data_IF_450616031758
#
_entry.id   IF_450616031758
#
_cell.length_a   1.000
_cell.length_b   1.000
_cell.length_c   1.000
_cell.angle_alpha   90.00
_cell.angle_beta   90.00
_cell.angle_gamma   90.00
#
_symmetry.space_group_name_H-M   'P 1'
#
loop_
_entity.id
_entity.type
_entity.pdbx_description
1 polymer ?
#
# COMPACT_ATOMS: atom_id res chain seq x y z
N UNK A 1 8.07 15.79 34.32
CA UNK A 1 7.20 15.62 33.64
C UNK A 1 6.22 14.37 34.08
N UNK A 2 4.52 14.88 34.08
CA UNK A 2 3.79 13.66 34.77
C UNK A 2 3.40 12.87 33.46
N UNK A 3 2.72 11.87 34.22
CA UNK A 3 2.54 10.34 33.15
C UNK A 3 1.31 10.81 32.10
N UNK A 4 0.56 12.04 33.11
CA UNK A 4 -0.60 12.41 32.44
C UNK A 4 -0.48 13.34 31.09
N UNK A 5 0.94 14.17 31.41
CA UNK A 5 1.25 14.66 29.51
C UNK A 5 1.94 13.89 29.00
N UNK A 6 2.45 12.62 28.75
CA UNK A 6 2.13 11.23 28.11
C UNK A 6 1.15 10.79 27.63
N UNK A 7 -0.37 10.46 28.49
CA UNK A 7 -1.19 10.04 28.03
C UNK A 7 -1.56 10.80 26.94
N UNK A 8 -1.76 12.09 27.32
CA UNK A 8 -2.19 13.01 26.81
C UNK A 8 -1.75 13.22 25.33
N UNK A 9 -0.51 13.28 25.19
CA UNK A 9 0.13 13.38 23.92
C UNK A 9 -0.29 11.87 22.62
N UNK A 10 -0.09 10.84 23.24
CA UNK A 10 -0.66 9.47 22.85
C UNK A 10 -2.23 9.67 22.22
N UNK A 11 -3.40 9.93 23.15
CA UNK A 11 -4.30 10.41 22.89
C UNK A 11 -4.57 10.98 21.66
N UNK A 12 -4.08 12.42 21.62
CA UNK A 12 -3.84 13.16 20.46
C UNK A 12 -3.17 12.51 19.44
N UNK A 13 -1.91 11.63 19.56
CA UNK A 13 -1.86 11.09 18.10
C UNK A 13 -2.57 10.11 17.75
N UNK A 14 -3.65 9.19 18.35
CA UNK A 14 -4.56 7.92 18.16
C UNK A 14 -5.70 9.03 17.42
N UNK A 15 -6.02 10.02 17.73
CA UNK A 15 -7.03 10.97 17.12
C UNK A 15 -6.94 11.50 15.76
N UNK A 16 -5.11 11.83 15.83
CA UNK A 16 -4.73 12.19 14.12
C UNK A 16 -4.62 11.35 13.64
N UNK A 17 -4.24 9.59 13.78
CA UNK A 17 -4.49 8.82 13.24
C UNK A 17 -6.06 8.35 12.65
N UNK A 18 -6.80 8.87 13.91
CA UNK A 18 -8.55 8.49 13.05
C UNK A 18 -8.38 9.37 12.25
N UNK A 19 -8.07 10.42 12.20
CA UNK A 19 -8.59 11.54 11.14
C UNK A 19 -8.03 11.41 10.06
N UNK A 20 -6.77 11.61 10.14
CA UNK A 20 -5.40 11.18 8.67
C UNK A 20 -6.31 9.65 8.28
N UNK A 21 -6.53 8.84 8.61
CA UNK A 21 -7.38 7.69 7.88
C UNK A 21 -8.87 7.81 7.54
N UNK A 22 -9.43 8.99 7.87
CA UNK A 22 -10.58 9.41 7.74
C UNK A 22 -11.00 9.52 6.12
N UNK A 23 -10.31 8.80 5.05
CA UNK A 23 -10.53 9.24 3.64
C UNK A 23 -11.80 8.91 3.00
N UNK A 24 -12.81 9.69 2.56
CA UNK A 24 -13.90 8.77 2.21
C UNK A 24 -14.15 8.66 0.63
N UNK A 25 -13.41 8.70 0.16
CA UNK A 25 -12.98 8.82 -1.28
C UNK A 25 -12.19 7.66 -2.33
N UNK A 26 -11.32 6.99 -1.59
CA UNK A 26 -10.54 5.75 -1.72
C UNK A 26 -11.24 4.89 -2.11
N UNK A 27 -12.36 4.70 -2.44
CA UNK A 27 -13.67 3.76 -2.59
C UNK A 27 -14.33 4.17 -4.24
N UNK A 28 -14.04 5.10 -4.67
CA UNK A 28 -14.70 5.74 -5.46
C UNK A 28 -13.96 6.82 -6.26
N UNK A 29 -12.64 7.18 -6.44
CA UNK A 29 -11.45 7.87 -6.95
C UNK A 29 -11.75 7.59 -8.39
N UNK A 30 -11.57 6.18 -9.03
CA UNK A 30 -11.16 6.20 -10.30
C UNK A 30 -12.77 6.28 -11.02
N UNK A 31 -13.84 5.97 -10.67
CA UNK A 31 -15.02 6.75 -10.87
C UNK A 31 -15.22 7.83 -10.92
N UNK A 32 -14.78 9.13 -10.20
CA UNK A 32 -14.87 10.32 -9.89
C UNK A 32 -14.01 10.35 -11.52
N UNK A 33 -12.70 9.98 -11.64
CA UNK A 33 -11.62 10.35 -13.21
C UNK A 33 -12.31 10.13 -14.63
N UNK A 34 -13.56 8.28 -14.31
CA UNK A 34 -14.17 8.35 -14.91
C UNK A 34 -15.46 8.96 -15.64
N UNK A 35 -15.49 9.49 -14.39
CA UNK A 35 -16.91 10.62 -14.81
C UNK A 35 -16.49 11.99 -15.49
N UNK A 36 -14.96 11.98 -15.69
CA UNK A 36 -14.55 13.33 -15.85
C UNK A 36 -13.54 12.81 -17.53
N UNK A 37 -14.19 12.05 -17.80
CA UNK A 37 -13.58 11.25 -19.15
C UNK A 37 -12.24 10.93 -19.07
N UNK A 38 -11.55 10.80 -18.11
CA UNK A 38 -10.24 10.14 -18.35
C UNK A 38 -10.33 8.49 -18.60
N UNK A 39 -9.63 8.03 -19.66
CA UNK A 39 -9.17 6.80 -19.71
C UNK A 39 -8.96 6.08 -18.70
N UNK A 40 -8.70 4.67 -18.43
CA UNK A 40 -8.00 3.88 -17.76
C UNK A 40 -6.36 3.97 -17.89
N UNK A 41 -6.11 4.36 -19.19
CA UNK A 41 -4.32 4.50 -19.40
C UNK A 41 -3.93 5.91 -18.55
N UNK A 42 -4.84 7.16 -18.88
CA UNK A 42 -4.97 8.06 -18.02
C UNK A 42 -4.52 8.08 -16.97
N UNK A 43 -6.00 6.83 -16.06
CA UNK A 43 -5.93 6.78 -14.52
C UNK A 43 -4.13 6.25 -14.16
N UNK A 44 -3.81 5.31 -15.03
CA UNK A 44 -2.49 4.63 -14.57
C UNK A 44 -1.00 5.78 -15.04
N UNK A 45 -1.40 6.71 -15.78
CA UNK A 45 -0.17 8.10 -16.10
C UNK A 45 -0.31 8.71 -14.66
N UNK A 46 -1.56 8.81 -14.06
CA UNK A 46 -2.04 9.59 -12.70
C UNK A 46 -0.68 8.58 -11.53
N UNK A 47 -1.04 7.64 -11.36
CA UNK A 47 -0.34 6.87 -10.43
C UNK A 47 1.21 6.31 -10.84
N UNK A 48 1.27 6.71 -12.12
CA UNK A 48 3.07 6.65 -12.15
C UNK A 48 3.50 7.80 -11.69
N UNK A 49 2.82 8.68 -12.10
CA UNK A 49 3.12 10.29 -11.47
C UNK A 49 3.48 10.44 -9.90
N UNK A 50 2.47 9.60 -9.23
CA UNK A 50 2.50 9.42 -7.93
C UNK A 50 3.88 8.81 -7.24
N UNK A 51 3.82 7.73 -8.31
CA UNK A 51 5.09 6.74 -7.55
C UNK A 51 6.37 6.88 -8.14
N UNK A 52 6.71 7.97 -9.61
CA UNK A 52 7.88 8.45 -9.85
C UNK A 52 8.26 9.60 -8.73
N UNK A 53 7.40 10.03 -7.67
CA UNK A 53 7.92 11.64 -7.25
C UNK A 53 7.62 10.99 -5.73
N UNK A 54 7.12 9.90 -5.49
CA UNK A 54 6.99 9.29 -4.19
C UNK A 54 8.86 8.89 -4.01
N UNK A 55 9.27 7.90 -4.83
CA UNK A 55 10.52 7.49 -5.09
C UNK A 55 11.75 8.77 -4.87
N UNK A 56 11.33 9.72 -5.65
CA UNK A 56 12.62 10.87 -5.86
C UNK A 56 12.00 11.49 -4.17
N UNK A 57 11.03 11.82 -3.52
CA UNK A 57 10.87 12.40 -1.98
C UNK A 57 11.09 11.31 -1.07
N UNK A 58 11.06 10.61 -1.40
CA UNK A 58 11.35 9.72 -0.33
C UNK A 58 12.88 9.54 0.58
N UNK A 59 13.65 9.76 0.02
CA UNK A 59 15.39 10.21 0.56
C UNK A 59 15.20 11.57 1.17
N UNK A 60 14.92 12.73 0.62
CA UNK A 60 14.96 13.87 0.94
C UNK A 60 14.25 14.39 1.68
N UNK A 61 12.87 13.57 2.10
CA UNK A 61 11.65 13.49 3.44
C UNK A 61 12.31 12.87 4.45
N UNK A 62 13.22 11.75 4.48
CA UNK A 62 13.49 11.47 5.97
C UNK A 62 14.59 12.28 6.79
N UNK A 63 15.82 13.20 5.62
CA UNK A 63 16.15 13.91 5.62
C UNK A 63 16.01 14.93 6.70
N UNK A 64 14.74 15.56 6.22
CA UNK A 64 13.71 16.88 6.47
C UNK A 64 13.25 16.33 7.91
N UNK A 65 12.52 14.98 7.98
CA UNK A 65 12.37 14.58 9.19
C UNK A 65 12.80 14.69 10.46
N UNK A 66 14.41 14.30 10.24
CA UNK A 66 15.54 14.05 11.08
C UNK A 66 16.03 15.36 11.50
N UNK A 67 15.51 16.32 10.67
CA UNK A 67 16.37 17.82 10.81
C UNK A 67 15.38 18.61 11.91
N UNK A 68 13.97 18.85 11.14
CA UNK A 68 12.38 19.28 11.46
C UNK A 68 12.28 18.86 12.91
N UNK A 69 10.81 19.77 13.47
CA UNK A 69 10.07 19.26 14.31
C UNK A 69 9.37 18.28 13.41
N UNK A 70 9.13 16.62 13.98
CA UNK A 70 7.95 16.11 13.26
C UNK A 70 6.61 16.23 13.08
N UNK A 71 6.10 17.30 14.46
CA UNK A 71 4.77 17.36 14.67
C UNK A 71 4.38 18.71 13.71
N UNK A 72 5.26 19.11 12.76
CA UNK A 72 5.30 20.32 11.89
C UNK A 72 5.42 19.15 10.60
N UNK A 73 6.15 18.31 10.29
CA UNK A 73 6.20 17.48 9.01
C UNK A 73 5.11 16.47 8.78
N UNK A 74 4.70 16.36 10.14
CA UNK A 74 2.89 15.38 10.09
C UNK A 74 2.19 16.68 9.83
N UNK A 75 2.04 17.59 10.17
CA UNK A 75 0.94 18.57 9.55
C UNK A 75 1.31 19.66 7.99
N UNK A 76 2.85 19.64 7.62
CA UNK A 76 2.71 19.45 6.23
C UNK A 76 2.50 18.72 5.52
N UNK A 77 2.75 17.51 6.11
CA UNK A 77 1.81 15.98 5.28
C UNK A 77 0.47 16.24 4.89
N UNK A 78 -0.17 16.15 6.01
CA UNK A 78 -1.46 16.69 5.57
C UNK A 78 -2.04 17.85 5.00
N UNK A 79 -0.93 18.72 4.80
CA UNK A 79 -2.09 19.61 4.09
C UNK A 79 -1.44 19.56 2.64
N UNK A 80 -0.54 19.12 2.31
CA UNK A 80 -0.39 18.03 0.64
C UNK A 80 -1.04 17.15 0.75
N UNK A 81 -1.34 16.56 1.24
CA UNK A 81 -2.73 15.46 1.44
C UNK A 81 -4.06 16.52 1.15
N UNK A 82 -4.35 17.66 1.88
CA UNK A 82 -5.20 18.29 1.48
C UNK A 82 -5.14 18.99 0.32
N UNK A 83 -4.32 19.17 -0.66
CA UNK A 83 -3.88 20.14 -1.64
C UNK A 83 -4.20 18.52 -2.87
N UNK A 84 -3.98 17.61 -2.30
CA UNK A 84 -4.41 16.55 -3.76
C UNK A 84 -5.71 16.79 -3.55
N UNK A 85 -6.71 16.16 -2.24
CA UNK A 85 -7.74 15.71 -2.39
C UNK A 85 -8.67 17.13 -2.95
N UNK A 86 -8.49 18.25 -2.98
CA UNK A 86 -8.93 19.45 -3.34
C UNK A 86 -8.73 20.03 -4.53
N UNK A 87 -7.35 19.29 -5.03
CA UNK A 87 -6.93 19.17 -6.79
C UNK A 87 -8.55 18.36 -7.23
N UNK A 88 -8.43 16.95 -6.72
CA UNK A 88 -8.91 15.85 -7.43
C UNK A 88 -10.51 16.62 -6.96
N UNK A 89 -10.73 17.03 -6.60
CA UNK A 89 -12.24 17.21 -6.08
C UNK A 89 -12.95 18.19 -7.38
N UNK A 90 -11.75 19.01 -7.67
CA UNK A 90 -11.80 20.09 -8.71
C UNK A 90 -11.63 19.86 -10.10
N UNK A 91 -11.67 18.76 -10.08
CA UNK A 91 -10.29 18.17 -11.66
C UNK A 91 -11.24 18.60 -12.73
N UNK A 92 -10.97 18.34 -13.77
CA UNK A 92 -12.06 18.00 -14.89
C UNK A 92 -11.17 17.71 -16.23
N UNK A 93 -9.55 17.35 -16.26
CA UNK A 93 -9.01 17.06 -16.78
C UNK A 93 -7.15 16.44 -16.49
N UNK A 94 -7.03 15.58 -16.58
CA UNK A 94 -5.85 14.43 -16.41
C UNK A 94 -4.54 15.74 -15.83
N UNK A 95 -4.36 17.24 -15.92
CA UNK A 95 -3.44 17.80 -15.57
C UNK A 95 -3.52 17.67 -14.16
N UNK A 96 -4.70 18.24 -13.13
CA UNK A 96 -4.94 18.45 -12.02
C UNK A 96 -5.41 17.63 -11.45
N UNK A 97 -5.41 16.26 -12.01
CA UNK A 97 -5.39 15.17 -11.22
C UNK A 97 -3.97 14.57 -11.36
N UNK A 98 -2.88 14.83 -12.42
CA UNK A 98 -1.32 14.67 -11.83
C UNK A 98 -0.64 15.55 -10.90
N UNK A 99 -1.32 16.98 -11.11
CA UNK A 99 -0.68 17.43 -10.17
C UNK A 99 -0.91 17.24 -8.55
N UNK A 100 -1.94 16.63 -8.53
CA UNK A 100 -2.96 16.62 -6.79
C UNK A 100 -1.92 14.97 -6.66
N UNK A 101 -1.55 14.40 -7.89
CA UNK A 101 -0.69 13.08 -7.87
C UNK A 101 0.61 13.32 -7.38
N UNK A 102 1.05 14.33 -7.64
CA UNK A 102 2.61 15.25 -7.22
C UNK A 102 1.98 15.54 -5.95
N UNK A 103 1.17 16.06 -5.10
CA UNK A 103 1.22 16.77 -3.67
C UNK A 103 1.01 15.47 -3.10
N UNK A 104 0.39 14.33 -3.63
CA UNK A 104 0.10 13.43 -2.63
C UNK A 104 1.68 12.45 -2.73
N UNK A 105 2.27 12.30 -3.36
CA UNK A 105 3.47 11.86 -3.38
C UNK A 105 4.35 12.40 -1.79
N UNK A 106 4.35 13.82 -1.77
CA UNK A 106 5.14 14.45 -0.79
C UNK A 106 4.92 14.65 -0.09
N UNK A 107 3.33 14.25 0.23
CA UNK A 107 2.31 13.38 1.34
C UNK A 107 2.83 12.11 1.68
N UNK A 108 2.68 11.39 1.19
CA UNK A 108 3.45 10.00 1.65
C UNK A 108 5.08 9.76 2.10
N UNK A 109 5.46 10.66 1.61
CA UNK A 109 7.04 10.85 1.55
C UNK A 109 7.35 11.39 3.21
N UNK A 110 6.41 12.80 3.45
CA UNK A 110 7.05 13.27 4.83
C UNK A 110 6.29 12.42 5.99
N UNK A 111 5.36 11.40 5.41
CA UNK A 111 4.26 10.75 6.28
C UNK A 111 5.25 9.22 6.63
N UNK A 112 5.87 9.04 5.45
CA UNK A 112 6.69 7.52 6.03
C UNK A 112 8.03 7.94 6.76
N UNK A 113 8.16 6.67 7.76
CA UNK A 113 8.61 7.20 9.24
C UNK A 113 8.86 8.34 10.24
N UNK A 114 7.89 9.14 9.76
CA UNK A 114 8.16 10.38 10.58
C UNK A 114 6.86 9.48 11.66
N UNK A 115 5.72 9.16 11.78
CA UNK A 115 5.01 9.01 12.07
C UNK A 115 5.17 7.84 13.55
N UNK A 116 6.16 6.87 13.26
CA UNK A 116 6.77 5.50 13.68
C UNK A 116 7.64 6.52 14.65
N UNK A 117 8.57 7.26 14.05
CA UNK A 117 9.72 7.82 14.72
C UNK A 117 9.51 8.87 15.63
N UNK A 118 8.39 9.68 15.10
CA UNK A 118 7.74 10.56 16.29
C UNK A 118 6.23 10.18 17.32
N UNK A 119 6.45 8.54 17.11
CA UNK A 119 5.80 7.54 18.71
C UNK A 119 6.96 7.20 19.27
N UNK A 120 7.86 6.60 18.65
CA UNK A 120 8.91 5.82 19.47
C UNK A 120 9.47 7.31 20.40
N UNK A 121 10.29 8.68 19.86
CA UNK A 121 10.66 9.47 20.42
C UNK A 121 9.81 9.89 21.66
N UNK A 122 8.20 9.94 20.98
CA UNK A 122 7.58 10.09 22.76
C UNK A 122 7.31 9.28 24.03
N UNK A 123 7.38 7.78 23.08
CA UNK A 123 7.72 7.36 24.41
C UNK A 123 8.97 6.89 24.89
N UNK A 124 10.05 7.06 24.32
CA UNK A 124 11.66 7.06 24.84
C UNK A 124 11.75 8.45 25.57
N UNK A 125 11.10 9.59 25.35
CA UNK A 125 11.26 10.82 26.37
C UNK A 125 10.68 9.92 27.50
N UNK A 126 9.81 9.37 28.09
CA UNK A 126 9.10 8.99 29.59
C UNK A 126 9.78 7.51 29.39
N UNK A 127 10.86 7.05 28.89
CA UNK A 127 11.40 5.87 29.21
C UNK A 127 10.45 4.46 29.59
N UNK A 128 9.63 4.32 28.45
CA UNK A 128 8.33 3.86 27.98
C UNK A 128 8.13 2.72 26.53
N UNK A 129 9.52 3.39 26.07
CA UNK A 129 9.73 2.43 24.68
C UNK A 129 9.56 1.42 24.75
N UNK A 130 9.13 0.09 25.70
CA UNK A 130 8.63 -1.00 25.89
C UNK A 130 7.57 -1.05 25.26
N UNK A 131 6.67 -0.27 25.57
CA UNK A 131 5.01 0.14 24.95
C UNK A 131 5.11 0.45 23.86
N UNK A 132 6.35 0.31 22.65
CA UNK A 132 6.28 1.09 21.65
C UNK A 132 5.01 0.08 20.72
N UNK A 133 5.18 -1.17 20.48
CA UNK A 133 4.85 -1.72 19.36
C UNK A 133 3.46 -2.02 20.04
N UNK A 134 3.07 -2.23 21.02
CA UNK A 134 1.22 -2.08 21.83
C UNK A 134 0.78 -0.62 21.51
N UNK A 135 1.18 0.18 21.70
CA UNK A 135 1.11 1.95 21.26
C UNK A 135 0.56 2.10 19.93
N UNK A 136 2.10 1.42 18.74
CA UNK A 136 1.92 1.56 17.48
C UNK A 136 0.74 0.38 16.97
N UNK A 137 1.03 -0.51 17.47
CA UNK A 137 -1.13 -1.79 17.06
C UNK A 137 -2.20 -0.45 17.26
N UNK A 138 -2.03 0.36 18.31
CA UNK A 138 -3.29 0.37 18.49
C UNK A 138 -3.68 1.66 17.72
N UNK A 139 -2.57 2.19 17.39
CA UNK A 139 -2.32 3.39 16.00
C UNK A 139 -2.97 3.13 14.83
N UNK A 140 -2.67 2.05 14.66
CA UNK A 140 -2.81 1.25 13.03
C UNK A 140 -3.80 0.66 13.17
N UNK A 141 -4.74 0.31 14.59
CA UNK A 141 -6.24 -0.27 14.76
C UNK A 141 -7.28 0.78 14.59
N UNK A 142 -7.01 1.98 15.62
CA UNK A 142 -7.88 3.13 14.84
C UNK A 142 -7.80 3.14 13.70
N UNK A 143 -6.29 4.31 12.89
CA UNK A 143 -6.53 4.01 11.62
C UNK A 143 -7.52 3.49 10.58
N UNK A 144 -7.24 1.93 10.86
CA UNK A 144 -7.98 1.47 9.97
C UNK A 144 -9.78 1.00 10.01
N UNK A 145 -9.72 1.03 11.33
CA UNK A 145 -11.24 1.42 11.81
C UNK A 145 -11.71 2.23 10.74
N UNK A 146 -11.04 3.50 10.88
CA UNK A 146 -11.44 4.85 10.51
C UNK A 146 -11.65 4.81 9.12
N UNK A 147 -10.35 4.09 8.49
CA UNK A 147 -10.97 4.12 7.18
C UNK A 147 -11.77 2.96 6.50
N UNK A 148 -12.30 1.74 7.18
CA UNK A 148 -13.41 1.02 6.84
C UNK A 148 -14.68 1.76 6.77
N UNK A 149 -14.86 2.69 8.06
CA UNK A 149 -15.72 3.92 8.21
C UNK A 149 -16.15 4.64 7.07
N UNK A 150 -15.02 5.11 7.16
CA UNK A 150 -14.90 6.35 6.04
C UNK A 150 -15.14 5.48 4.67
N UNK A 151 -14.38 4.53 4.36
CA UNK A 151 -14.74 3.96 2.93
C UNK A 151 -16.46 3.58 2.64
N UNK A 152 -17.28 3.17 3.48
CA UNK A 152 -18.50 2.83 3.78
C UNK A 152 -18.99 4.39 3.04
N UNK A 153 -19.02 4.98 4.13
CA UNK A 153 -19.71 5.99 4.66
C UNK A 153 -19.37 6.78 2.99
N UNK A 154 -18.36 6.98 2.03
CA UNK A 154 -17.95 7.58 1.49
C UNK A 154 -18.52 6.75 -0.31
N UNK A 155 -18.82 5.97 -0.25
CA UNK A 155 -18.99 5.29 -1.30
C UNK A 155 -20.81 5.47 -1.02
N UNK A 156 -21.73 5.44 0.29
CA UNK A 156 -22.92 6.42 0.13
C UNK A 156 -23.30 7.36 -0.03
N UNK A 157 -22.20 8.32 0.37
CA UNK A 157 -22.00 10.09 0.53
C UNK A 157 -22.12 10.07 -1.05
N UNK A 158 -21.05 9.54 -2.28
CA UNK A 158 -20.95 9.77 -3.43
C UNK A 158 -21.95 8.81 -4.35
N UNK A 159 -22.99 7.87 -3.91
CA UNK A 159 -24.16 7.23 -4.50
C UNK A 159 -25.55 8.21 -4.27
N UNK A 160 -25.19 9.53 -3.11
CA UNK A 160 -26.66 10.17 -2.92
C UNK A 160 -26.22 11.41 -2.89
N UNK A 161 -25.01 12.21 -2.88
CA UNK A 161 -24.78 13.49 -3.31
C UNK A 161 -23.45 13.18 -4.65
N UNK A 162 -23.81 12.87 -5.08
CA UNK A 162 -22.33 12.86 -6.52
C UNK A 162 -20.99 12.73 -6.15
N UNK A 163 -20.38 11.79 -6.74
CA UNK A 163 -18.90 11.72 -6.79
C UNK A 163 -17.57 12.29 -6.01
N UNK A 164 -18.18 13.55 -6.28
CA UNK A 164 -17.37 15.04 -5.56
C UNK A 164 -17.54 15.27 -4.15
N UNK A 165 -18.96 14.80 -3.69
CA UNK A 165 -19.16 14.87 -2.23
C UNK A 165 -18.21 14.33 -0.90
N UNK A 166 -17.90 12.99 -1.18
CA UNK A 166 -16.87 12.62 -0.53
C UNK A 166 -15.69 13.49 -0.62
N UNK A 167 -14.72 13.70 -1.07
CA UNK A 167 -13.54 14.62 -1.42
C UNK A 167 -13.58 15.95 -0.59
N UNK A 168 -14.84 16.68 -0.89
CA UNK A 168 -15.02 17.91 0.11
C UNK A 168 -15.54 17.80 1.88
N UNK A 169 -15.90 16.53 1.86
CA UNK A 169 -16.15 16.00 3.41
C UNK A 169 -14.86 15.31 3.68
N UNK A 170 -13.66 15.35 3.46
CA UNK A 170 -12.34 14.30 3.54
C UNK A 170 -11.57 15.53 3.44
N UNK A 171 -11.67 17.22 3.09
CA UNK A 171 -11.24 17.88 3.44
C UNK A 171 -11.12 18.68 4.92
N UNK A 172 -12.74 18.64 5.18
CA UNK A 172 -12.94 18.84 6.82
C UNK A 172 -11.73 17.59 7.59
N UNK A 173 -12.21 16.71 7.76
CA UNK A 173 -11.29 15.85 8.49
C UNK A 173 -9.86 16.10 8.22
N UNK A 174 -9.10 16.08 7.00
CA UNK A 174 -8.36 16.21 6.56
C UNK A 174 -7.59 17.75 7.29
N UNK A 175 -8.16 18.80 7.40
CA UNK A 175 -8.11 19.68 8.30
C UNK A 175 -7.95 19.88 9.55
N UNK A 176 -8.70 18.77 10.77
CA UNK A 176 -8.94 18.67 11.69
C UNK A 176 -7.79 17.62 12.02
N UNK A 177 -7.22 16.93 10.99
CA UNK A 177 -6.07 16.16 11.33
C UNK A 177 -5.01 17.34 11.60
N UNK A 178 -4.96 18.47 10.67
CA UNK A 178 -3.65 19.06 10.73
C UNK A 178 -3.80 20.06 12.28
N UNK A 179 -5.02 20.51 12.63
CA UNK A 179 -4.74 20.75 13.98
C UNK A 179 -4.70 20.28 15.16
N UNK A 180 -4.94 18.68 14.78
CA UNK A 180 -4.36 17.49 15.94
C UNK A 180 -2.76 17.48 15.67
N UNK A 181 -2.15 17.42 14.21
CA UNK A 181 -0.86 17.05 14.07
C UNK A 181 -0.11 18.29 15.26
N UNK A 182 -0.52 20.00 14.76
CA UNK A 182 0.03 21.23 15.21
C UNK A 182 -0.35 20.70 16.80
N UNK A 183 -1.10 20.18 17.63
CA UNK A 183 -1.27 20.54 18.64
C UNK A 183 -0.87 19.58 19.70
N UNK A 184 0.06 18.46 18.49
CA UNK A 184 0.88 17.13 19.25
C UNK A 184 2.10 18.16 20.19
N UNK A 185 2.73 17.20 21.16
CA UNK A 185 4.33 18.53 21.84
C UNK A 185 5.11 17.21 21.38
N UNK A 186 6.06 18.14 20.75
CA UNK A 186 7.30 17.69 20.29
C UNK A 186 8.25 17.00 21.30
N UNK A 187 8.81 15.65 20.90
CA UNK A 187 9.69 15.64 22.04
C UNK A 187 11.25 15.87 22.21
N UNK A 188 11.53 15.88 23.36
CA UNK A 188 12.84 16.92 23.76
C UNK A 188 13.69 16.00 23.36
N UNK A 189 14.72 15.40 22.41
CA UNK A 189 15.56 14.21 22.16
C UNK A 189 16.55 14.60 21.54
N UNK A 190 17.62 14.25 21.77
CA UNK A 190 18.69 14.77 21.29
C UNK A 190 19.47 13.42 19.76
N UNK A 191 18.80 14.65 18.38
CA UNK A 191 18.78 13.48 17.02
C UNK A 191 20.55 13.45 17.15
N UNK A 192 20.92 12.34 16.77
CA UNK A 192 22.57 11.79 16.24
C UNK A 192 22.04 11.83 14.70
N UNK A 193 22.41 12.76 13.93
CA UNK A 193 22.46 12.65 12.17
C UNK A 193 23.66 12.13 12.18
N UNK A 194 23.41 10.61 11.77
CA UNK A 194 24.51 9.40 10.74
C UNK A 194 24.21 10.17 9.54
N UNK A 195 24.68 10.19 8.74
CA UNK A 195 25.22 10.28 7.44
C UNK A 195 25.47 9.27 7.03
N UNK A 196 24.07 8.29 6.58
CA UNK A 196 24.82 7.15 5.51
C UNK A 196 24.52 7.64 4.64
N UNK A 197 25.38 7.04 3.12
CA UNK A 197 25.21 6.83 1.66
C UNK A 197 24.07 6.28 1.16
N UNK A 198 22.73 6.45 1.64
CA UNK A 198 21.87 5.76 1.12
C UNK A 198 22.19 4.87 -0.46
N UNK A 199 22.72 5.29 -0.94
CA UNK A 199 22.94 4.81 -2.42
C UNK A 199 24.09 3.93 -2.71
N UNK A 200 24.89 3.71 -1.37
CA UNK A 200 26.16 2.56 -1.33
C UNK A 200 25.49 1.42 -0.68
N UNK A 201 24.18 1.71 0.58
CA UNK A 201 23.90 0.39 0.67
C UNK A 201 22.73 -0.10 -0.39
N UNK A 202 21.92 0.78 -1.25
CA UNK A 202 21.02 0.17 -2.19
C UNK A 202 21.93 -0.75 -2.99
N UNK A 203 23.18 -0.24 -3.73
CA UNK A 203 23.92 -0.98 -4.92
C UNK A 203 24.54 -2.56 -4.39
N UNK A 204 25.18 -2.00 -2.71
CA UNK A 204 25.75 -3.27 -1.91
C UNK A 204 24.45 -4.46 -1.82
N UNK A 205 23.68 -3.93 -1.49
CA UNK A 205 22.30 -4.54 -1.01
C UNK A 205 22.06 -5.49 -2.48
N UNK A 206 21.91 -4.40 -4.01
CA UNK A 206 21.65 -4.98 -4.74
C UNK A 206 22.44 -6.20 -5.07
N UNK A 207 23.62 -6.10 -5.20
CA UNK A 207 24.91 -6.81 -5.63
C UNK A 207 24.72 -8.25 -4.91
N UNK A 208 24.55 -8.31 -3.15
CA UNK A 208 23.95 -9.31 -2.49
C UNK A 208 23.10 -10.09 -2.90
N UNK A 209 21.65 -9.68 -3.23
CA UNK A 209 20.68 -10.06 -3.47
C UNK A 209 21.04 -10.79 -5.12
N UNK A 210 22.11 -10.54 -6.04
CA UNK A 210 22.10 -11.22 -7.39
C UNK A 210 22.81 -12.00 -7.35
N UNK A 211 23.62 -12.56 -5.84
CA UNK A 211 24.58 -13.73 -5.60
C UNK A 211 23.75 -14.61 -4.81
N UNK A 212 22.52 -14.29 -4.64
CA UNK A 212 21.61 -15.51 -3.26
C UNK A 212 20.58 -16.49 -4.29
N UNK A 213 20.69 -16.75 -5.08
CA UNK A 213 19.52 -17.26 -6.22
C UNK A 213 18.03 -18.13 -5.44
N UNK A 214 18.14 -17.75 -4.24
CA UNK A 214 17.27 -18.49 -3.65
C UNK A 214 16.21 -17.11 -2.86
N UNK A 215 17.18 -16.27 -2.53
CA UNK A 215 16.41 -15.05 -2.26
C UNK A 215 15.90 -14.41 -3.67
N UNK A 216 16.31 -14.30 -4.75
CA UNK A 216 15.66 -13.84 -6.10
C UNK A 216 14.83 -14.15 -6.31
N UNK A 217 14.17 -15.51 -6.09
CA UNK A 217 13.11 -16.47 -5.99
C UNK A 217 12.05 -16.00 -5.29
N UNK A 218 11.82 -15.65 -4.60
CA UNK A 218 11.27 -14.86 -3.10
C UNK A 218 11.00 -13.22 -3.45
N UNK A 219 11.99 -12.42 -4.45
CA UNK A 219 11.80 -10.97 -4.49
C UNK A 219 10.84 -10.96 -5.73
N UNK A 220 11.36 -11.65 -6.72
CA UNK A 220 10.79 -11.62 -7.88
C UNK A 220 8.91 -12.36 -7.29
N UNK A 221 8.73 -13.40 -6.49
CA UNK A 221 7.42 -13.70 -6.49
C UNK A 221 6.76 -12.94 -5.95
N UNK A 222 7.64 -12.06 -4.55
CA UNK A 222 6.82 -10.64 -3.87
C UNK A 222 6.44 -9.43 -4.61
N UNK A 223 7.39 -9.22 -5.76
CA UNK A 223 7.18 -8.37 -6.95
C UNK A 223 6.06 -8.52 -7.61
N UNK A 224 6.13 -9.79 -8.12
CA UNK A 224 4.67 -9.92 -8.81
C UNK A 224 3.58 -9.88 -8.53
N UNK A 225 3.60 -10.58 -6.97
CA UNK A 225 2.30 -10.54 -6.55
C UNK A 225 1.44 -9.27 -5.75
N UNK A 226 2.79 -8.32 -5.63
CA UNK A 226 2.56 -7.36 -4.99
C UNK A 226 2.14 -6.01 -6.51
N UNK A 227 2.91 -6.27 -7.23
CA UNK A 227 2.20 -5.30 -7.96
C UNK A 227 1.21 -5.77 -9.13
N UNK A 228 0.53 -6.96 -8.64
CA UNK A 228 -0.81 -7.43 -9.36
C UNK A 228 -1.93 -7.00 -8.45
N UNK A 229 -1.96 -6.92 -7.22
CA UNK A 229 -2.18 -6.16 -5.86
C UNK A 229 -3.02 -4.90 -6.26
N UNK A 230 -2.02 -4.09 -6.37
CA UNK A 230 -2.31 -2.82 -6.50
C UNK A 230 -3.09 -3.06 -7.59
N UNK A 231 -3.03 -3.35 -9.06
CA UNK A 231 -4.58 -3.45 -9.85
C UNK A 231 -5.78 -4.14 -9.92
N UNK A 232 -5.55 -5.18 -8.86
CA UNK A 232 -7.30 -5.81 -8.32
C UNK A 232 -7.50 -4.79 -7.16
N UNK A 233 -7.02 -3.83 -6.31
CA UNK A 233 -7.02 -2.80 -5.56
C UNK A 233 -7.85 -1.39 -6.20
N UNK A 234 -6.79 -0.76 -7.08
CA UNK A 234 -7.29 0.44 -7.64
C UNK A 234 -8.52 -0.09 -8.72
N UNK A 235 -8.27 -0.97 -9.42
CA UNK A 235 -9.01 -0.86 -10.18
C UNK A 235 -10.22 -1.27 -10.45
N UNK A 236 -10.49 -2.04 -9.55
CA UNK A 236 -11.65 -2.65 -9.05
C UNK A 236 -13.24 -2.65 -9.16
N UNK A 237 -12.67 -0.96 -8.57
CA UNK A 237 -14.08 0.02 -8.96
C UNK A 237 -14.61 -0.05 -10.17
N UNK A 238 -13.62 0.13 -11.33
CA UNK A 238 -13.80 -0.07 -12.83
C UNK A 238 -14.82 -1.19 -12.94
N UNK A 239 -14.36 -2.25 -12.50
CA UNK A 239 -14.96 -3.64 -12.52
C UNK A 239 -16.35 -3.81 -12.60
N UNK A 240 -16.72 -3.04 -11.11
CA UNK A 240 -17.85 -3.14 -10.18
C UNK A 240 -18.90 -2.39 -11.15
N UNK A 241 -18.31 -1.01 -11.60
CA UNK A 241 -19.33 -0.36 -12.80
C UNK A 241 -19.49 -0.90 -13.69
N UNK A 242 -18.55 -1.62 -14.33
CA UNK A 242 -18.92 -2.18 -15.81
C UNK A 242 -20.46 -3.52 -15.58
N UNK A 243 -20.31 -3.99 -14.83
CA UNK A 243 -21.35 -5.12 -13.95
C UNK A 243 -22.30 -4.95 -13.39
N UNK A 244 -22.49 -3.46 -13.63
CA UNK A 244 -23.62 -2.57 -12.60
C UNK A 244 -24.15 -2.73 -11.07
N UNK A 245 -22.92 -3.28 -10.27
CA UNK A 245 -22.84 -2.93 -8.80
C UNK A 245 -23.19 -1.15 -8.34
N UNK A 246 -23.55 -1.49 -7.51
CA UNK A 246 -24.24 0.07 -7.25
C UNK A 246 -23.13 1.11 -6.38
N UNK A 247 -23.13 1.99 -6.77
CA UNK A 247 -21.78 2.56 -5.97
C UNK A 247 -21.60 2.79 -4.34
N UNK A 248 -23.12 2.67 -3.78
CA UNK A 248 -22.79 2.60 -2.52
C UNK A 248 -21.89 0.79 -1.97
N UNK A 249 -21.94 0.04 -2.41
CA UNK A 249 -21.84 -1.56 -2.19
C UNK A 249 -19.88 -1.23 -1.93
N UNK A 250 -19.48 -0.10 -3.27
CA UNK A 250 -17.75 -0.21 -3.25
C UNK A 250 -16.65 -0.32 -1.50
N UNK A 251 -18.12 0.62 -0.77
CA UNK A 251 -17.14 0.92 0.80
C UNK A 251 -17.46 -0.62 1.07
N UNK A 252 -18.36 -1.00 1.15
CA UNK A 252 -18.61 -3.01 1.39
C UNK A 252 -17.12 -3.82 1.24
N UNK A 253 -17.40 -3.32 -0.12
CA UNK A 253 -16.14 -4.26 -0.93
C UNK A 253 -14.69 -4.09 -0.70
N UNK A 254 -14.21 -2.28 -0.29
CA UNK A 254 -13.17 -2.34 0.11
C UNK A 254 -13.32 -2.86 1.35
N UNK A 255 -14.00 -2.51 2.67
CA UNK A 255 -13.78 -3.37 4.22
C UNK A 255 -14.26 -4.65 4.47
N UNK A 256 -13.82 -5.69 3.04
CA UNK A 256 -13.66 -7.33 2.47
C UNK A 256 -12.63 -7.24 2.17
N UNK A 257 -12.23 -6.36 1.60
CA UNK A 257 -10.70 -6.49 1.22
C UNK A 257 -9.52 -6.30 2.36
N UNK A 258 -9.73 -5.18 3.13
CA UNK A 258 -9.11 -5.00 4.53
C UNK A 258 -9.30 -5.64 5.47
N UNK A 259 -10.36 -6.86 5.34
CA UNK A 259 -10.76 -7.76 6.14
C UNK A 259 -9.98 -9.08 5.68
N UNK A 260 -9.55 -9.05 4.78
CA UNK A 260 -8.91 -10.04 3.97
C UNK A 260 -7.71 -9.90 4.52
N UNK A 261 -7.22 -8.52 4.36
CA UNK A 261 -5.89 -8.40 4.77
C UNK A 261 -5.36 -8.50 6.89
N UNK A 262 -6.48 -8.01 7.15
CA UNK A 262 -6.23 -8.54 8.71
C UNK A 262 -5.94 -9.82 8.98
N UNK A 263 -7.05 -10.65 8.65
CA UNK A 263 -6.99 -12.16 8.45
C UNK A 263 -6.16 -12.78 8.12
N UNK A 264 -5.46 -12.80 6.78
CA UNK A 264 -4.72 -13.05 6.43
C UNK A 264 -3.50 -13.08 6.59
N UNK A 265 -2.91 -11.61 7.58
CA UNK A 265 -1.58 -11.32 8.42
C UNK A 265 -1.87 -11.92 9.74
N UNK A 266 -2.91 -12.48 10.41
CA UNK A 266 -2.89 -12.94 11.90
C UNK A 266 -2.69 -14.76 11.52
N UNK A 267 -3.35 -15.21 10.31
CA UNK A 267 -3.62 -16.26 10.21
C UNK A 267 -1.85 -17.07 9.27
N UNK A 268 -1.47 -16.24 8.80
CA UNK A 268 -0.43 -16.84 7.97
C UNK A 268 1.01 -17.76 8.28
N UNK A 269 0.97 -17.37 9.24
CA UNK A 269 1.98 -18.51 10.53
C UNK A 269 1.36 -20.00 10.43
N UNK A 270 -0.35 -20.16 10.42
CA UNK A 270 -0.02 -21.54 10.77
C UNK A 270 0.32 -22.42 9.47
N UNK A 271 0.32 -21.68 8.26
CA UNK A 271 1.14 -22.40 6.92
C UNK A 271 2.46 -22.69 6.56
N UNK A 272 2.62 -22.38 7.99
CA UNK A 272 4.23 -22.80 8.30
C UNK A 272 4.65 -24.31 8.33
N UNK A 273 3.83 -24.93 8.61
CA UNK A 273 4.15 -26.80 8.65
C UNK A 273 3.75 -27.16 7.22
N UNK A 274 3.98 -26.75 6.09
CA UNK A 274 3.69 -26.86 4.84
C UNK A 274 4.78 -26.26 4.15
N UNK A 275 5.12 -27.14 3.01
CA UNK A 275 6.53 -26.65 1.92
C UNK A 275 6.07 -25.50 1.22
N UNK A 276 6.85 -24.52 1.63
CA UNK A 276 7.22 -23.55 0.69
C UNK A 276 6.86 -23.38 -0.57
N UNK A 277 7.64 -23.87 -1.25
CA UNK A 277 7.04 -24.13 -3.16
C UNK A 277 5.85 -24.48 -2.83
N UNK A 278 4.91 -25.42 -2.35
CA UNK A 278 3.77 -25.65 -2.13
C UNK A 278 3.11 -24.66 -2.59
N UNK A 279 3.04 -23.70 -0.59
CA UNK A 279 2.33 -22.84 -0.65
C UNK A 279 2.32 -21.79 -1.83
N UNK A 280 3.62 -21.14 -2.31
CA UNK A 280 3.49 -19.96 -3.25
C UNK A 280 3.67 -20.73 -4.74
N UNK A 281 3.16 -21.82 -4.78
CA UNK A 281 2.72 -22.55 -6.16
C UNK A 281 1.43 -22.24 -5.78
N UNK A 282 0.78 -22.43 -4.88
CA UNK A 282 -0.58 -21.99 -4.74
C UNK A 282 -1.28 -21.19 -5.20
N UNK A 283 -0.69 -20.02 -4.28
CA UNK A 283 -0.93 -18.77 -4.02
C UNK A 283 -0.83 -18.14 -5.33
N UNK A 284 0.18 -18.28 -5.70
CA UNK A 284 0.06 -17.74 -7.41
C UNK A 284 -0.89 -18.14 -8.14
N UNK A 285 -0.89 -19.54 -8.38
CA UNK A 285 -2.17 -20.23 -9.64
C UNK A 285 -3.81 -19.79 -8.91
N UNK A 286 -3.52 -19.22 -7.25
CA UNK A 286 -4.88 -18.30 -6.91
C UNK A 286 -5.24 -17.00 -7.77
N UNK A 287 -4.19 -16.43 -7.07
CA UNK A 287 -3.92 -15.27 -7.89
C UNK A 287 -4.46 -15.12 -9.47
N UNK A 288 -4.15 -16.14 -9.80
CA UNK A 288 -4.03 -15.71 -11.35
C UNK A 288 -5.00 -16.43 -12.18
N UNK A 289 -5.54 -17.19 -11.29
CA UNK A 289 -6.99 -17.33 -11.23
C UNK A 289 -7.76 -17.09 -11.18
N UNK A 290 -8.16 -16.02 -10.46
CA UNK A 290 -8.52 -14.63 -9.59
C UNK A 290 -9.14 -14.13 -10.57
N UNK A 291 -7.90 -13.55 -11.25
CA UNK A 291 -7.69 -12.42 -12.37
C UNK A 291 -8.63 -13.04 -13.92
N UNK A 292 -8.37 -14.37 -13.96
CA UNK A 292 -8.71 -15.02 -15.25
C UNK A 292 -10.64 -15.04 -14.88
N UNK A 293 -10.76 -15.27 -13.63
CA UNK A 293 -12.29 -15.68 -12.84
C UNK A 293 -12.87 -14.15 -13.59
N UNK A 294 -12.76 -13.08 -13.11
CA UNK A 294 -12.93 -12.29 -12.78
C UNK A 294 -13.40 -11.49 -14.16
N UNK A 295 -12.01 -11.66 -15.29
CA UNK A 295 -12.48 -10.86 -16.70
C UNK A 295 -13.73 -11.73 -17.46
N UNK A 296 -13.76 -13.32 -17.56
CA UNK A 296 -13.96 -13.89 -17.91
C UNK A 296 -16.23 -14.27 -17.62
N UNK A 297 -16.15 -13.51 -16.23
CA UNK A 297 -17.26 -13.60 -15.74
C UNK A 297 -18.42 -12.63 -16.33
N UNK A 298 -17.69 -11.68 -16.33
CA UNK A 298 -18.66 -10.32 -16.34
C UNK A 298 -19.44 -10.30 -15.65
N UNK A 299 -19.99 -10.43 -14.40
CA UNK A 299 -21.37 -10.66 -13.97
C UNK A 299 -20.67 -9.63 -12.55
N UNK A 300 -21.44 -9.42 -11.49
CA UNK A 300 -21.48 -9.10 -10.28
C UNK A 300 -20.77 -9.92 -9.22
N UNK A 301 -21.29 -11.36 -9.43
CA UNK A 301 -20.46 -12.40 -9.26
C UNK A 301 -19.03 -12.91 -9.21
N UNK A 302 -18.60 -12.29 -10.39
CA UNK A 302 -16.99 -12.18 -11.02
C UNK A 302 -16.08 -11.17 -9.83
N UNK A 303 -17.24 -10.15 -9.45
CA UNK A 303 -16.40 -9.74 -8.39
C UNK A 303 -15.32 -10.29 -7.10
N UNK A 304 -16.29 -11.18 -6.51
CA UNK A 304 -15.59 -12.11 -5.89
C UNK A 304 -14.02 -12.80 -5.71
N UNK A 305 -13.92 -12.72 -7.33
CA UNK A 305 -12.87 -13.37 -7.82
C UNK A 305 -11.40 -12.34 -7.87
N UNK A 306 -11.97 -11.28 -7.60
CA UNK A 306 -10.96 -9.96 -7.55
C UNK A 306 -10.39 -10.09 -5.87
N UNK A 307 -11.12 -10.90 -5.06
CA UNK A 307 -10.32 -10.81 -3.69
C UNK A 307 -9.33 -12.30 -4.07
N UNK A 308 -8.93 -12.75 -4.49
CA UNK A 308 -8.24 -13.88 -4.43
C UNK A 308 -6.64 -13.66 -5.15
N UNK A 309 -6.42 -12.88 -6.08
CA UNK A 309 -5.23 -11.60 -6.05
C UNK A 309 -4.84 -11.23 -4.34
N UNK A 310 -5.64 -10.50 -3.83
CA UNK A 310 -5.64 -9.91 -2.09
C UNK A 310 -5.18 -11.00 -1.16
N UNK A 311 -5.80 -12.03 -1.03
CA UNK A 311 -5.84 -13.22 -0.17
C UNK A 311 -4.70 -13.52 -0.85
N UNK A 312 -4.11 -13.96 -1.73
CA UNK A 312 -2.62 -14.64 -2.10
C UNK A 312 -1.25 -13.52 -1.86
N UNK A 313 -1.81 -12.57 -2.37
CA UNK A 313 -0.60 -11.38 -1.61
C UNK A 313 -0.68 -11.41 -0.25
N UNK A 314 -1.63 -11.15 0.86
CA UNK A 314 -1.68 -10.78 1.93
C UNK A 314 -1.09 -12.05 2.98
N UNK A 315 -1.14 -13.04 2.21
CA UNK A 315 -1.27 -14.75 2.93
C UNK A 315 0.40 -15.05 2.30
N UNK A 316 0.66 -14.17 1.62
CA UNK A 316 2.39 -14.76 1.24
C UNK A 316 3.21 -14.21 1.66
N UNK A 317 2.84 -11.92 1.66
CA UNK A 317 3.68 -11.59 2.41
C UNK A 317 4.64 -11.45 3.40
N UNK A 318 3.99 -12.01 5.05
CA UNK A 318 4.45 -12.45 5.97
C UNK A 318 5.51 -13.61 6.21
N UNK A 319 5.17 -14.44 5.15
CA UNK A 319 5.84 -15.54 5.05
C UNK A 319 7.15 -15.25 4.29
N UNK A 320 6.72 -14.43 3.43
CA UNK A 320 8.44 -13.95 2.15
C UNK A 320 9.15 -13.29 3.42
N UNK A 321 8.88 -12.08 4.05
CA UNK A 321 8.99 -11.29 5.24
C UNK A 321 9.90 -11.99 5.77
N UNK A 322 9.35 -12.88 6.25
CA UNK A 322 10.30 -13.88 7.49
C UNK A 322 11.14 -14.78 6.84
N UNK A 323 11.29 -15.14 5.57
CA UNK A 323 12.24 -16.02 5.06
C UNK A 323 13.09 -15.53 4.45
N UNK A 324 13.12 -13.85 3.65
CA UNK A 324 13.98 -12.74 3.34
C UNK A 324 14.63 -12.29 4.93
N UNK A 325 14.26 -12.05 6.32
CA UNK A 325 14.77 -11.55 6.97
C UNK A 325 15.73 -12.54 7.59
N UNK A 326 15.82 -13.84 7.58
CA UNK A 326 16.29 -15.19 7.90
C UNK A 326 18.06 -14.97 6.85
N UNK A 327 17.52 -14.53 6.21
CA UNK A 327 18.94 -14.42 5.00
C UNK A 327 19.81 -13.03 4.99
N UNK A 328 18.91 -12.07 5.63
CA UNK A 328 19.71 -10.62 5.60
C UNK A 328 19.89 -10.50 6.86
N UNK A 329 21.63 -10.04 7.74
CA UNK A 329 21.88 -9.57 8.19
C UNK A 329 21.40 -8.60 8.28
N UNK A 330 21.26 -7.71 9.82
CA UNK A 330 20.60 -6.86 10.65
C UNK A 330 20.56 -5.29 9.89
N UNK A 331 21.93 -5.08 9.05
CA UNK A 331 22.64 -3.83 8.83
C UNK A 331 21.88 -4.09 7.01
N UNK A 332 21.32 -5.13 6.61
CA UNK A 332 21.16 -5.55 5.35
C UNK A 332 19.16 -5.15 4.81
N UNK A 333 18.44 -5.46 6.48
CA UNK A 333 17.34 -5.60 5.99
C UNK A 333 16.09 -4.36 5.62
N UNK A 334 16.46 -3.07 6.31
CA UNK A 334 15.76 -2.40 5.89
C UNK A 334 16.20 -1.81 4.41
N UNK A 335 17.04 -1.85 3.83
CA UNK A 335 18.03 -1.52 2.70
C UNK A 335 16.83 -2.55 1.51
N UNK A 336 17.09 -4.23 1.81
CA UNK A 336 16.39 -4.83 1.63
C UNK A 336 14.74 -4.76 0.77
N UNK A 337 14.20 -4.09 1.75
CA UNK A 337 13.10 -3.75 1.74
C UNK A 337 12.48 -2.74 0.95
N UNK A 338 13.17 -1.62 1.27
CA UNK A 338 13.63 -0.43 0.18
C UNK A 338 13.53 -1.09 -1.41
N UNK A 339 14.47 -1.98 -1.21
CA UNK A 339 14.77 -2.55 -2.75
C UNK A 339 14.01 -3.26 -3.32
N UNK A 340 12.72 -4.20 -2.40
CA UNK A 340 11.99 -4.65 -3.14
C UNK A 340 10.79 -3.95 -3.54
N UNK A 341 10.68 -2.86 -2.55
CA UNK A 341 9.58 -1.69 -3.15
C UNK A 341 10.08 -0.92 -4.18
N UNK A 342 11.47 -0.62 -4.45
CA UNK A 342 11.84 -0.30 -5.40
C UNK A 342 11.29 -1.20 -7.30
N UNK A 343 11.64 -2.33 -6.98
CA UNK A 343 11.48 -3.63 -8.03
C UNK A 343 9.65 -3.82 -8.14
N UNK A 344 9.24 -3.41 -7.31
CA UNK A 344 7.61 -3.81 -7.31
C UNK A 344 7.35 -2.51 -8.10
N UNK A 345 7.54 -1.16 -7.59
CA UNK A 345 7.46 -0.59 -8.47
C UNK A 345 7.78 -0.42 -10.28
N UNK A 346 9.09 -0.94 -10.46
CA UNK A 346 9.45 -1.04 -11.68
C UNK A 346 8.63 -1.69 -12.44
N UNK A 347 8.16 -3.31 -11.46
CA UNK A 347 7.07 -4.28 -12.46
C UNK A 347 5.74 -3.67 -12.36
N UNK A 348 5.11 -3.21 -11.69
CA UNK A 348 4.16 -2.16 -11.51
C UNK A 348 3.43 -1.45 -12.77
N UNK A 349 4.77 0.03 -13.13
CA UNK A 349 5.01 0.33 -14.02
C UNK A 349 4.39 -0.44 -15.18
N UNK A 350 5.08 -0.93 -15.74
CA UNK A 350 4.82 -1.60 -17.48
C UNK A 350 3.47 -2.58 -17.01
N UNK A 351 3.33 -3.33 -16.30
CA UNK A 351 1.80 -3.88 -16.18
C UNK A 351 1.05 -3.35 -16.06
N UNK A 352 0.61 -1.89 -15.19
CA UNK A 352 -0.42 -0.86 -15.25
C UNK A 352 -0.37 -0.36 -16.44
N UNK A 353 0.71 -0.17 -17.09
CA UNK A 353 0.26 0.35 -18.59
C UNK A 353 -0.30 -0.69 -19.69
N UNK A 354 0.00 -1.89 -19.39
CA UNK A 354 -0.38 -2.92 -20.12
C UNK A 354 -1.91 -2.86 -19.88
N UNK A 355 -2.01 -2.91 -18.88
CA UNK A 355 -3.83 -3.30 -17.93
C UNK A 355 -4.28 -2.00 -19.21
N UNK A 356 -3.84 -0.39 -18.37
CA UNK A 356 -4.87 0.70 -18.82
C UNK A 356 -4.90 0.62 -20.64
N UNK A 357 -4.22 0.02 -21.42
CA UNK A 357 -3.90 0.06 -22.95
C UNK A 357 -5.04 -0.92 -23.41
N UNK A 358 -5.42 -1.89 -22.89
CA UNK A 358 -5.94 -3.08 -23.12
C UNK A 358 -7.39 -3.05 -22.76
N UNK A 359 -7.55 -2.11 -21.45
CA UNK A 359 -8.62 -1.50 -20.87
C UNK A 359 -9.65 -0.96 -21.86
N UNK A 360 -8.97 0.02 -22.48
CA UNK A 360 -9.17 1.14 -23.58
C UNK A 360 -9.45 0.77 -24.55
N UNK A 361 -8.28 -0.50 -25.08
CA UNK A 361 -8.86 -0.78 -26.38
C UNK A 361 -9.60 -2.20 -26.86
N UNK A 362 -9.86 -2.80 -25.78
CA UNK A 362 -10.65 -3.88 -25.67
C UNK A 362 -11.52 -3.79 -24.73
N UNK A 363 -11.64 -4.32 -23.44
CA UNK A 363 -12.34 -3.66 -22.15
C UNK A 363 -11.78 -3.85 -20.84
N UNK A 364 -11.76 -3.74 -19.69
CA UNK A 364 -11.44 -3.85 -18.39
C UNK A 364 -11.69 -5.45 -18.00
N UNK A 365 -12.76 -6.21 -18.46
CA UNK A 365 -12.77 -7.77 -18.92
C UNK A 365 -11.41 -8.39 -19.07
N UNK A 366 -10.91 -7.68 -20.24
CA UNK A 366 -9.40 -8.74 -21.13
C UNK A 366 -8.50 -8.11 -20.89
N UNK A 367 -8.27 -7.03 -19.85
CA UNK A 367 -7.25 -6.61 -19.40
C UNK A 367 -7.00 -7.24 -18.06
N UNK A 368 -7.96 -8.03 -16.76
CA UNK A 368 -8.34 -8.63 -16.16
C UNK A 368 -7.72 -10.37 -16.83
N UNK A 369 -7.90 -10.44 -17.95
CA UNK A 369 -7.55 -12.02 -18.26
C UNK A 369 -6.09 -11.96 -18.56
N UNK A 370 -5.69 -10.52 -19.31
CA UNK A 370 -4.54 -10.18 -19.73
C UNK A 370 -3.54 -10.71 -18.38
N UNK A 371 -3.78 -10.03 -17.21
CA UNK A 371 -3.10 -9.61 -16.00
C UNK A 371 -3.26 -11.28 -15.55
N UNK A 372 -4.08 -12.16 -15.36
CA UNK A 372 -4.25 -13.49 -15.01
C UNK A 372 -3.48 -14.16 -15.69
N UNK A 373 -3.17 -13.79 -16.79
CA UNK A 373 -2.42 -14.76 -18.29
C UNK A 373 -0.88 -14.32 -17.67
N UNK A 374 -0.47 -13.29 -17.51
CA UNK A 374 0.91 -13.37 -16.95
C UNK A 374 1.16 -13.71 -15.74
N UNK A 375 0.30 -13.95 -14.67
CA UNK A 375 0.55 -14.34 -13.66
C UNK A 375 0.67 -15.94 -13.81
N UNK A 376 -0.30 -16.67 -14.69
CA UNK A 376 -0.16 -17.72 -15.14
C UNK A 376 0.88 -18.01 -16.00
N UNK A 377 1.78 -17.23 -16.73
CA UNK A 377 3.09 -17.75 -17.50
C UNK A 377 3.84 -17.56 -16.17
N UNK A 378 4.08 -16.75 -15.10
CA UNK A 378 5.17 -16.50 -14.30
C UNK A 378 4.98 -17.89 -13.48
N UNK A 379 3.80 -18.17 -13.27
CA UNK A 379 3.48 -20.11 -12.14
C UNK A 379 4.42 -20.76 -12.86
N UNK A 380 4.13 -21.08 -14.58
CA UNK A 380 5.02 -22.05 -15.21
C UNK A 380 6.57 -21.85 -15.11
N UNK A 381 7.16 -20.47 -15.13
CA UNK A 381 8.27 -20.32 -14.64
C UNK A 381 8.48 -20.70 -13.29
N UNK A 382 7.70 -21.03 -12.50
CA UNK A 382 7.91 -20.59 -10.82
C UNK A 382 8.22 -21.83 -10.54
N UNK A 383 7.16 -22.42 -11.11
CA UNK A 383 6.99 -24.41 -10.82
C UNK A 383 8.09 -25.14 -11.77
N UNK A 384 9.03 -24.61 -13.26
CA UNK A 384 10.22 -25.07 -13.70
C UNK A 384 11.24 -25.32 -13.21
N UNK A 385 11.10 -23.37 -12.45
CA UNK A 385 12.91 -23.18 -11.29
C UNK A 385 12.45 -23.97 -10.23
N UNK A 386 11.56 -24.18 -9.58
CA UNK A 386 11.67 -24.61 -8.01
C UNK A 386 11.84 -26.09 -8.23
N UNK A 387 11.03 -26.92 -9.05
CA UNK A 387 11.61 -28.33 -9.03
C UNK A 387 12.63 -28.92 -9.53
N UNK A 388 13.99 -27.78 -10.16
CA UNK A 388 15.28 -28.17 -10.29
C UNK A 388 15.74 -27.93 -9.26
N UNK A 389 15.66 -27.31 -7.89
CA UNK A 389 16.33 -26.78 -6.99
C UNK A 389 15.79 -27.54 -5.69
N UNK A 390 14.75 -27.56 -5.73
CA UNK A 390 13.90 -28.22 -4.42
C UNK A 390 14.38 -29.62 -4.17
N UNK A 391 15.12 -30.54 -5.05
CA UNK A 391 15.54 -31.67 -4.77
C UNK A 391 16.94 -31.84 -4.11
N UNK A 392 17.63 -30.01 -3.98
CA UNK A 392 18.71 -30.10 -3.25
C UNK A 392 18.14 -29.14 -1.69
N UNK A 393 16.83 -28.89 -1.49
CA UNK A 393 17.13 -28.52 0.08
C UNK A 393 16.46 -29.41 1.32
N UNK A 394 15.60 -30.76 0.53
CA UNK A 394 15.41 -31.62 0.95
C UNK A 394 16.92 -32.70 1.38
N UNK A 395 17.80 -32.63 0.81
CA UNK A 395 19.00 -33.53 0.94
C UNK A 395 19.70 -32.90 1.91
N UNK A 396 19.43 -31.85 2.54
CA UNK A 396 20.25 -30.97 3.41
C UNK A 396 19.61 -31.08 5.01
N UNK A 397 18.33 -31.38 5.07
CA UNK A 397 18.05 -31.49 6.53
C UNK A 397 17.31 -32.87 6.62
N UNK A 398 18.00 -33.81 5.95
CA UNK A 398 18.29 -35.37 6.33
C UNK A 398 19.31 -35.83 6.47
#
# INVERSE_FOLDING_TARGET
>A
MTDTSLQLNIWKFYLFKVFEGFVLYYSIDKILMESRELSVTDMVQVEIVFAVFLLIFEIPSGAISDRWSRKYVLAINVVFFMLNTFLWAIAQDISLFMIGAFAASISSALKSGTDTSFLYDTLLEFSKEETYEKTLGNAIFYESIAAIVAGIAGAMIADYYGLAAPFWLTLIFSFIAVLLALSLREPEIQRTTEEVTYWEHIVSTGRFLWRHPFIYHLIFLTVILGATLNLADEYGQLYFVRVGIPIFVFGYLAAVGNGIEAISAKFSHKLRCYSRGKIYTFLIFVSGGGFVLTGALKSPFGAVFIFLPLLAYYVSCPLISSDLHREFSSGQRATGESFISLLKMTVYIPVALGFGLIADRVSVFSAYITVGAFVGLYLIIFVLVSFRKIGHIETIES
#
